data_IF_258931666087
#
_entry.id   IF_258931666087
#
_cell.length_a   1.000
_cell.length_b   1.000
_cell.length_c   1.000
_cell.angle_alpha   90.00
_cell.angle_beta   90.00
_cell.angle_gamma   90.00
#
_symmetry.space_group_name_H-M   'P 1'
#
loop_
_entity.id
_entity.type
_entity.pdbx_description
1 polymer ?
#
# COMPACT_ATOMS: atom_id res chain seq x y z
N UNK A 1 4.01 14.08 -0.75
CA UNK A 1 4.11 12.68 -0.39
C UNK A 1 5.08 12.10 -1.27
N UNK A 2 5.04 12.15 -2.98
CA UNK A 2 5.81 11.60 -3.87
C UNK A 2 7.49 12.23 -3.45
N UNK A 3 7.81 13.85 -4.03
CA UNK A 3 8.43 14.74 -3.81
C UNK A 3 9.73 14.37 -2.93
N UNK A 4 8.67 13.87 -1.55
CA UNK A 4 10.21 14.08 -0.94
C UNK A 4 10.14 12.45 -0.63
N UNK A 5 10.22 11.32 -1.19
CA UNK A 5 10.63 10.35 -1.59
C UNK A 5 11.42 10.27 -2.84
N UNK A 6 11.38 10.79 -4.19
CA UNK A 6 12.20 10.92 -4.91
C UNK A 6 13.46 12.24 -4.55
N UNK A 7 13.39 12.78 -3.88
CA UNK A 7 14.31 13.73 -3.18
C UNK A 7 15.30 12.87 -1.99
N UNK A 8 15.01 12.20 -1.42
CA UNK A 8 15.38 11.71 0.07
C UNK A 8 15.26 9.98 0.09
N UNK A 9 14.64 9.31 -0.57
CA UNK A 9 14.73 7.91 -0.66
C UNK A 9 14.03 7.57 0.43
N UNK A 10 13.56 8.37 1.90
CA UNK A 10 12.67 8.30 2.75
C UNK A 10 11.66 8.84 3.57
N UNK A 11 10.68 7.60 3.86
CA UNK A 11 9.44 8.54 4.51
C UNK A 11 9.56 9.00 5.63
N UNK A 12 9.20 9.92 6.43
CA UNK A 12 9.00 10.04 7.54
C UNK A 12 7.82 9.02 8.29
N UNK A 13 6.81 8.27 7.71
CA UNK A 13 5.92 7.18 7.95
C UNK A 13 6.38 6.16 8.38
N UNK A 14 5.76 6.16 9.73
CA UNK A 14 5.62 4.83 10.68
C UNK A 14 4.89 3.39 10.12
N UNK A 15 5.87 2.66 9.50
CA UNK A 15 5.24 1.06 9.78
C UNK A 15 3.35 0.60 10.03
N UNK A 16 3.07 1.46 11.19
CA UNK A 16 1.65 1.70 11.47
C UNK A 16 0.79 2.34 11.04
N UNK A 17 1.48 3.77 10.80
CA UNK A 17 0.81 4.29 9.89
C UNK A 17 0.55 4.23 8.33
N UNK A 18 1.52 3.33 7.74
CA UNK A 18 1.17 3.04 6.17
C UNK A 18 0.12 1.82 6.53
N UNK A 19 0.00 0.97 6.96
CA UNK A 19 -0.50 -0.01 7.57
C UNK A 19 -2.01 0.08 7.16
N UNK A 20 -2.35 1.36 8.25
CA UNK A 20 -3.43 2.04 8.52
C UNK A 20 -4.33 2.67 7.20
N UNK A 21 -3.19 3.37 6.59
CA UNK A 21 -3.56 4.12 5.12
C UNK A 21 -3.63 3.34 4.01
N UNK A 22 -2.59 2.12 4.39
CA UNK A 22 -3.83 0.71 3.38
C UNK A 22 -4.99 -0.08 3.38
N UNK A 23 -5.53 0.17 4.62
CA UNK A 23 -6.53 0.02 4.82
C UNK A 23 -7.48 0.65 4.69
N UNK A 24 -7.46 1.98 5.22
CA UNK A 24 -8.41 2.75 4.66
C UNK A 24 -8.79 3.18 3.27
N UNK A 25 -7.73 2.84 2.50
CA UNK A 25 -7.51 2.70 1.11
C UNK A 25 -8.80 1.54 0.02
N UNK A 26 -8.55 0.43 1.32
CA UNK A 26 -8.83 -0.36 1.02
C UNK A 26 -10.34 -1.05 1.48
N UNK A 27 -11.16 0.12 2.13
CA UNK A 27 -12.40 0.11 2.50
C UNK A 27 -12.42 1.53 1.20
N UNK A 28 -12.23 2.32 0.82
CA UNK A 28 -12.71 3.43 0.06
C UNK A 28 -13.06 2.48 -1.08
N UNK A 29 -11.78 1.38 -1.66
CA UNK A 29 -11.89 0.69 -2.93
C UNK A 29 -13.09 -0.16 -2.76
N UNK A 30 -13.61 -0.90 -1.81
CA UNK A 30 -14.46 -1.84 -1.68
C UNK A 30 -16.08 -1.14 -1.85
N UNK A 31 -16.15 0.06 -0.73
CA UNK A 31 -16.87 0.51 -0.89
C UNK A 31 -17.81 1.37 -2.01
N UNK A 32 -16.33 1.34 -3.39
CA UNK A 32 -16.73 1.96 -4.68
C UNK A 32 -17.04 0.56 -5.46
N UNK A 33 -16.56 -0.63 -5.00
CA UNK A 33 -17.11 -1.50 -5.82
C UNK A 33 -18.39 -2.13 -5.32
N UNK A 34 -18.79 -2.03 -4.20
CA UNK A 34 -20.18 -2.50 -3.91
C UNK A 34 -21.37 -1.58 -4.06
N UNK A 35 -20.68 -0.37 -4.23
CA UNK A 35 -21.84 0.86 -4.82
C UNK A 35 -21.74 0.31 -6.62
N UNK A 36 -20.45 0.21 -7.27
CA UNK A 36 -20.63 -0.19 -8.45
C UNK A 36 -21.24 -1.34 -9.30
N UNK A 37 -21.45 -1.99 -7.93
CA UNK A 37 -22.10 -3.52 -8.26
C UNK A 37 -23.37 -3.26 -8.34
N UNK A 38 -24.05 -2.25 -7.66
CA UNK A 38 -25.50 -1.90 -7.85
C UNK A 38 -25.79 -0.67 -9.38
N UNK A 39 -24.47 -0.96 -10.02
CA UNK A 39 -24.92 -0.15 -11.22
C UNK A 39 -25.18 -1.25 -12.94
N UNK A 40 -25.34 -2.30 -12.09
CA UNK A 40 -26.07 -3.70 -12.80
C UNK A 40 -27.44 -2.86 -13.37
N UNK A 41 -28.19 -2.85 -14.45
CA UNK A 41 -28.69 -2.06 -14.83
C UNK A 41 -30.56 -1.78 -13.65
N UNK A 42 -30.21 -0.92 -12.83
CA UNK A 42 -31.28 -1.02 -12.00
C UNK A 42 -32.37 -1.17 -11.86
N UNK A 43 -32.87 -1.94 -10.88
CA UNK A 43 -33.87 -2.57 -10.81
C UNK A 43 -35.15 -1.53 -10.72
N UNK A 44 -35.19 -0.39 -10.64
CA UNK A 44 -35.70 0.78 -10.51
C UNK A 44 -36.11 0.96 -12.12
N UNK A 45 -35.46 0.54 -13.24
CA UNK A 45 -35.52 0.56 -14.63
C UNK A 45 -36.30 -0.64 -15.75
N UNK A 46 -36.91 -1.48 -14.41
CA UNK A 46 -37.98 -2.78 -14.56
C UNK A 46 -39.41 -2.45 -14.90
N UNK A 47 -39.59 -1.18 -13.22
CA UNK A 47 -40.90 -0.80 -13.62
C UNK A 47 -40.94 0.55 -14.20
N UNK A 48 -39.92 1.27 -14.64
CA UNK A 48 -39.66 2.41 -15.67
C UNK A 48 -38.91 2.17 -17.08
N UNK A 49 -38.81 1.88 -18.13
CA UNK A 49 -38.23 1.50 -19.29
C UNK A 49 -38.17 2.48 -19.89
N UNK A 50 -38.87 3.79 -19.50
CA UNK A 50 -39.52 4.94 -20.59
C UNK A 50 -38.23 6.37 -20.68
N UNK A 51 -37.52 5.81 -18.61
CA UNK A 51 -36.58 6.60 -18.61
C UNK A 51 -35.75 6.26 -18.71
N UNK A 52 -35.21 5.35 -18.87
CA UNK A 52 -33.98 4.27 -18.73
C UNK A 52 -32.91 4.52 -19.81
N UNK A 53 -33.56 5.37 -21.44
CA UNK A 53 -32.58 5.91 -22.26
C UNK A 53 -32.75 7.11 -22.20
N UNK A 54 -32.93 7.56 -21.06
CA UNK A 54 -32.54 9.49 -21.41
C UNK A 54 -31.39 8.74 -20.10
N UNK A 55 -31.55 8.72 -19.34
CA UNK A 55 -30.47 8.16 -18.05
C UNK A 55 -29.49 7.85 -18.67
N UNK A 56 -29.44 7.03 -19.56
CA UNK A 56 -28.08 6.03 -20.81
C UNK A 56 -27.55 7.22 -21.32
N UNK A 57 -28.16 8.20 -22.17
CA UNK A 57 -27.91 9.42 -22.93
C UNK A 57 -27.31 10.57 -21.49
N UNK A 58 -27.62 10.77 -20.51
CA UNK A 58 -26.96 11.39 -19.96
C UNK A 58 -25.88 10.89 -18.90
N UNK A 59 -26.00 9.43 -18.56
CA UNK A 59 -24.87 8.69 -18.13
C UNK A 59 -23.77 8.93 -19.71
N UNK A 60 -24.00 8.49 -20.56
CA UNK A 60 -22.70 8.67 -21.17
C UNK A 60 -22.37 10.12 -21.96
N UNK A 61 -23.32 11.31 -21.73
CA UNK A 61 -23.18 12.52 -21.96
C UNK A 61 -21.89 13.07 -20.74
N UNK A 62 -22.03 12.74 -19.61
CA UNK A 62 -21.60 13.13 -18.44
C UNK A 62 -19.61 12.33 -18.34
N UNK A 63 -19.67 10.74 -19.28
CA UNK A 63 -18.53 10.27 -19.08
C UNK A 63 -18.38 9.29 -17.84
N UNK A 64 -19.70 9.04 -16.97
CA UNK A 64 -19.42 8.41 -15.68
C UNK A 64 -18.78 7.51 -15.69
N UNK A 65 -18.47 6.42 -16.75
CA UNK A 65 -17.75 4.87 -16.96
C UNK A 65 -16.46 5.72 -16.79
N UNK A 66 -16.22 6.76 -18.21
CA UNK A 66 -14.87 6.78 -18.15
C UNK A 66 -13.89 7.09 -16.84
N UNK A 67 -14.73 8.16 -16.04
CA UNK A 67 -14.31 9.11 -14.90
C UNK A 67 -14.34 7.70 -13.93
N UNK A 68 -15.19 7.22 -13.92
CA UNK A 68 -14.74 5.47 -12.75
C UNK A 68 -13.57 4.87 -13.11
N UNK A 69 -13.36 4.74 -14.29
CA UNK A 69 -11.85 3.80 -14.75
C UNK A 69 -11.01 4.29 -14.88
N UNK A 70 -10.80 5.50 -14.66
CA UNK A 70 -9.92 6.59 -14.55
C UNK A 70 -9.79 6.52 -12.89
N UNK A 71 -10.31 6.69 -12.01
CA UNK A 71 -10.62 6.71 -10.72
C UNK A 71 -9.46 5.69 -10.56
N UNK A 72 -10.33 4.34 -10.86
CA UNK A 72 -9.56 2.64 -10.42
C UNK A 72 -8.45 2.92 -10.81
N UNK A 73 -7.82 3.50 -11.78
CA UNK A 73 -6.07 3.25 -12.20
C UNK A 73 -5.80 4.01 -11.67
N UNK A 74 -6.43 5.14 -11.12
CA UNK A 74 -5.58 6.38 -9.73
C UNK A 74 -5.10 5.69 -8.78
N UNK A 75 -6.22 4.89 -8.52
CA UNK A 75 -6.34 4.10 -6.75
C UNK A 75 -5.28 2.63 -6.95
N UNK A 76 -5.14 2.15 -8.38
CA UNK A 76 -4.48 1.32 -8.69
C UNK A 76 -2.77 1.57 -8.75
N UNK A 77 -2.58 3.12 -9.16
CA UNK A 77 -1.11 3.23 -8.93
C UNK A 77 -0.90 3.77 -7.22
N UNK A 78 -1.45 4.20 -6.87
CA UNK A 78 -1.66 4.76 -4.98
C UNK A 78 -1.27 3.19 -3.90
N UNK A 79 -1.71 2.22 -4.62
CA UNK A 79 -1.83 1.04 -3.99
C UNK A 79 -0.54 0.58 -4.10
N UNK A 80 -0.26 0.53 -5.64
CA UNK A 80 1.46 -0.29 -6.11
C UNK A 80 2.67 0.80 -5.26
N UNK A 81 2.02 2.42 -4.95
CA UNK A 81 3.30 2.78 -4.69
C UNK A 81 3.14 2.20 -2.91
N UNK A 82 1.95 2.50 -2.32
CA UNK A 82 2.15 1.99 -0.87
C UNK A 82 2.82 0.45 -0.64
N UNK A 83 2.68 -0.37 -1.63
CA UNK A 83 3.05 -1.49 -1.60
C UNK A 83 4.97 -1.63 -1.97
N UNK A 84 5.12 -0.83 -2.42
CA UNK A 84 6.47 -0.35 -2.68
C UNK A 84 7.11 -0.25 -1.62
N UNK A 85 6.80 1.05 -0.74
CA UNK A 85 6.99 1.62 -0.02
C UNK A 85 7.10 0.68 1.71
N UNK A 86 6.07 -0.23 1.69
CA UNK A 86 6.47 -1.60 2.54
C UNK A 86 7.67 -2.48 2.35
N UNK A 87 7.56 -2.82 0.83
CA UNK A 87 8.99 -3.58 0.98
C UNK A 87 10.18 -3.02 1.13
N UNK A 88 10.26 -1.85 0.76
CA UNK A 88 11.69 -0.80 1.72
C UNK A 88 11.88 -0.87 3.06
N UNK A 89 10.65 -0.84 3.54
CA UNK A 89 10.46 -1.00 4.90
C UNK A 89 10.86 -2.19 5.29
N UNK A 90 10.99 -3.19 4.61
CA UNK A 90 11.43 -4.93 5.02
C UNK A 90 12.51 -5.06 4.47
N UNK A 91 13.45 -4.77 3.97
CA UNK A 91 14.87 -4.27 3.27
C UNK A 91 15.65 -3.61 4.95
N UNK A 92 14.90 -2.67 5.33
CA UNK A 92 15.67 -2.13 6.63
C UNK A 92 15.60 -2.43 7.66
N UNK A 93 15.01 -3.86 7.96
CA UNK A 93 14.76 -4.68 9.15
C UNK A 93 15.95 -5.98 8.85
N UNK A 94 15.96 -6.43 7.33
CA UNK A 94 16.47 -7.56 7.03
C UNK A 94 18.19 -7.31 7.84
N UNK A 95 18.29 -5.71 6.98
CA UNK A 95 20.15 -5.10 7.64
C UNK A 95 19.87 -4.97 9.10
N UNK A 96 18.77 -4.94 10.04
CA UNK A 96 18.91 -5.08 11.57
C UNK A 96 19.26 -6.34 12.13
N UNK A 97 18.77 -7.29 11.52
CA UNK A 97 18.52 -8.92 12.20
C UNK A 97 20.51 -9.11 11.67
N UNK A 98 20.84 -8.76 10.62
CA UNK A 98 22.19 -9.13 10.38
C UNK A 98 23.06 -8.41 10.81
N UNK A 99 22.94 -7.17 11.52
CA UNK A 99 24.25 -6.21 11.98
C UNK A 99 24.00 -6.85 13.90
N UNK A 100 22.42 -7.69 14.02
CA UNK A 100 22.56 -8.28 15.46
C UNK A 100 23.52 -9.81 15.29
N UNK A 101 23.87 -10.05 14.29
CA UNK A 101 24.10 -11.92 14.35
C UNK A 101 25.35 -10.99 14.29
N UNK A 102 26.15 -10.27 13.62
CA UNK A 102 27.54 -10.01 13.37
C UNK A 102 28.29 -9.45 14.54
N UNK A 103 27.35 -8.67 15.34
CA UNK A 103 27.48 -7.96 16.80
C UNK A 103 27.52 -9.54 17.79
N UNK A 104 27.11 -10.84 17.55
CA UNK A 104 26.94 -11.62 18.31
C UNK A 104 28.01 -12.43 18.23
N UNK A 105 28.20 -12.49 16.93
CA UNK A 105 29.43 -13.44 16.88
C UNK A 105 30.99 -13.02 17.40
N UNK A 106 31.03 -11.22 16.93
CA UNK A 106 31.88 -10.34 17.69
C UNK A 106 32.41 -10.24 19.27
N UNK A 107 30.84 -10.21 19.90
CA UNK A 107 31.09 -10.64 21.14
C UNK A 107 31.52 -11.79 21.85
N UNK A 108 31.31 -12.85 20.73
CA UNK A 108 31.80 -14.21 21.43
C UNK A 108 33.20 -14.39 21.06
N UNK A 109 33.94 -14.00 19.54
CA UNK A 109 34.91 -13.89 19.58
C UNK A 109 36.20 -12.90 20.57
N UNK A 110 35.29 -12.02 20.64
CA UNK A 110 36.57 -11.41 21.88
C UNK A 110 36.39 -11.79 23.34
N UNK A 111 35.38 -12.49 24.08
CA UNK A 111 35.69 -13.29 25.40
C UNK A 111 36.58 -14.67 24.78
N UNK A 112 36.06 -15.21 24.03
CA UNK A 112 37.26 -16.27 23.58
C UNK A 112 39.06 -15.93 23.71
N UNK A 113 39.35 -14.52 23.08
CA UNK A 113 40.77 -13.79 23.19
C UNK A 113 41.17 -13.89 24.30
N UNK A 114 39.96 -12.83 24.93
CA UNK A 114 40.57 -12.59 26.31
C UNK A 114 40.07 -13.68 27.43
N UNK A 115 39.95 -15.40 27.22
CA UNK A 115 39.90 -16.20 28.51
C UNK A 115 40.96 -16.63 27.68
N UNK A 116 41.64 -16.58 26.31
CA UNK A 116 43.11 -17.70 26.06
C UNK A 116 44.51 -16.83 26.36
N UNK A 117 44.32 -15.61 26.04
CA UNK A 117 45.12 -14.66 26.80
C UNK A 117 45.60 -14.86 28.86
N UNK A 118 43.99 -14.86 29.57
CA UNK A 118 44.41 -14.93 30.67
C UNK A 118 45.05 -16.42 30.70
N UNK A 119 44.66 -17.18 29.73
CA UNK A 119 45.22 -18.67 30.44
C UNK A 119 46.50 -18.76 29.88
N UNK A 120 47.08 -17.73 29.14
CA UNK A 120 48.59 -17.81 28.71
C UNK A 120 49.56 -17.22 29.92
N UNK A 121 49.04 -16.09 30.13
CA UNK A 121 49.34 -15.37 31.20
C UNK A 121 49.66 -15.78 32.44
#
# INVERSE_FOLDING_TARGET
IPLNIAGTGRTRLSRRRLSMMRGSLYLVQSDINLRYNLLDTPEFFWEYPEVERAYEMTARYLDVKLRIEILNKKLEVIHELFSMLAAEQYHKHSSTLEWIIILLIAVEIFFFLIHDIFQIF
#
